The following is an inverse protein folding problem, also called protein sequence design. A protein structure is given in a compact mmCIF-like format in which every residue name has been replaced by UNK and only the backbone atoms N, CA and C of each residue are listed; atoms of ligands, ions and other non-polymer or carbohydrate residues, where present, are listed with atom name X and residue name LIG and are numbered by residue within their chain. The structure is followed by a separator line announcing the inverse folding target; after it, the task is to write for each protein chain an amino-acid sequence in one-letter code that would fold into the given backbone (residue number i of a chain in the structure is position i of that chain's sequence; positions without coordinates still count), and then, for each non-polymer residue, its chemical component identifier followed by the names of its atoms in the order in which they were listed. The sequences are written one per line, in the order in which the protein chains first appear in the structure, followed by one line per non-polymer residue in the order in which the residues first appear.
data_IF_773232438110
#
_entry.id   IF_773232438110
#
_cell.length_a   1.000
_cell.length_b   1.000
_cell.length_c   1.000
_cell.angle_alpha   90.00
_cell.angle_beta   90.00
_cell.angle_gamma   90.00
#
_symmetry.space_group_name_H-M   'P 1'
#
loop_
_entity.id
_entity.type
_entity.pdbx_description
1 polymer ?
#
# COMPACT_ATOMS: atom_id res chain seq x y z
N UNK A 1 -33.65 3.00 -2.01
CA UNK A 1 -32.98 2.13 -3.07
C UNK A 1 -30.84 1.87 -2.92
N UNK A 2 -31.09 0.66 -2.65
CA UNK A 2 -29.68 0.20 -2.59
C UNK A 2 -28.97 0.32 -3.61
N UNK A 3 -27.90 0.31 -3.35
CA UNK A 3 -26.53 1.03 -4.53
C UNK A 3 -26.12 -0.98 -4.28
N UNK A 4 -26.43 -1.12 -5.96
CA UNK A 4 -25.73 -2.80 -6.25
C UNK A 4 -24.88 -2.43 -7.36
N UNK A 5 -23.91 -3.34 -7.77
CA UNK A 5 -22.73 -3.42 -8.78
C UNK A 5 -23.64 -3.69 -10.04
N UNK A 6 -24.79 -4.39 -9.99
CA UNK A 6 -25.84 -4.53 -11.29
C UNK A 6 -26.33 -3.23 -11.77
N UNK A 7 -26.94 -2.76 -10.34
CA UNK A 7 -27.19 -1.21 -10.74
C UNK A 7 -26.13 -0.24 -11.59
N UNK A 8 -25.00 -0.04 -11.04
CA UNK A 8 -23.67 0.74 -11.25
C UNK A 8 -23.36 0.22 -12.95
N UNK A 9 -23.61 -0.89 -13.26
CA UNK A 9 -23.00 -1.36 -14.74
C UNK A 9 -24.03 -1.02 -15.28
N UNK A 10 -25.29 -1.13 -15.11
CA UNK A 10 -26.26 -0.69 -16.48
C UNK A 10 -26.32 0.56 -16.03
N UNK A 11 -26.01 1.16 -15.42
CA UNK A 11 -25.60 2.53 -15.74
C UNK A 11 -25.15 3.27 -16.58
N UNK A 12 -23.71 2.48 -16.23
CA UNK A 12 -22.20 2.43 -16.95
C UNK A 12 -22.23 2.16 -18.18
N UNK A 13 -23.34 1.46 -18.73
CA UNK A 13 -23.18 0.51 -19.85
C UNK A 13 -22.05 -0.12 -19.74
N UNK A 14 -21.67 -1.22 -18.85
CA UNK A 14 -19.93 -2.08 -18.69
C UNK A 14 -20.93 -3.04 -18.62
N UNK A 15 -20.27 -4.41 -18.72
CA UNK A 15 -20.30 -6.10 -17.98
C UNK A 15 -19.84 -5.75 -16.38
N UNK A 16 -20.62 -6.51 -15.69
CA UNK A 16 -20.75 -6.42 -14.48
C UNK A 16 -19.19 -6.88 -14.41
N UNK A 17 -18.75 -8.14 -14.99
CA UNK A 17 -17.24 -8.55 -14.47
C UNK A 17 -16.58 -7.89 -14.57
N UNK A 18 -16.41 -7.13 -15.84
CA UNK A 18 -16.09 -6.16 -15.58
C UNK A 18 -15.90 -4.20 -15.15
N UNK A 19 -16.74 -4.52 -14.64
CA UNK A 19 -16.58 -3.17 -13.24
C UNK A 19 -16.39 -4.12 -12.15
N UNK A 20 -16.56 -4.92 -11.60
CA UNK A 20 -15.90 -5.78 -10.58
C UNK A 20 -14.21 -5.35 -10.61
N UNK A 21 -13.93 -6.04 -11.88
CA UNK A 21 -12.47 -5.76 -11.96
C UNK A 21 -11.65 -4.77 -11.71
N UNK A 22 -12.20 -4.39 -12.80
CA UNK A 22 -11.75 -2.72 -12.67
C UNK A 22 -12.04 -2.19 -11.25
N UNK A 23 -12.65 -2.11 -10.72
CA UNK A 23 -13.45 -1.46 -8.76
C UNK A 23 -12.28 -2.04 -7.99
N UNK A 24 -12.31 -3.37 -8.15
CA UNK A 24 -11.23 -4.16 -7.61
C UNK A 24 -9.83 -3.38 -7.65
N UNK A 25 -8.91 -3.68 -8.91
CA UNK A 25 -8.16 -3.04 -8.93
C UNK A 25 -7.69 -1.42 -8.98
N UNK A 26 -8.81 -0.92 -8.61
CA UNK A 26 -8.98 0.84 -8.52
C UNK A 26 -8.85 0.82 -7.22
N UNK A 27 -9.16 -0.13 -6.53
CA UNK A 27 -9.29 0.34 -5.11
C UNK A 27 -7.59 -0.71 -4.51
N UNK A 28 -7.26 -1.60 -4.72
CA UNK A 28 -6.14 -1.98 -4.45
C UNK A 28 -5.21 -1.01 -4.91
N UNK A 29 -5.12 -0.59 -6.29
CA UNK A 29 -3.95 0.53 -6.43
C UNK A 29 -3.77 1.69 -5.65
N UNK A 30 -4.94 2.28 -5.03
CA UNK A 30 -5.46 3.29 -4.40
C UNK A 30 -4.80 3.29 -3.04
N UNK A 31 -5.11 1.60 -2.26
CA UNK A 31 -4.47 1.29 -0.75
C UNK A 31 -3.01 1.57 -1.11
N UNK A 32 -2.62 0.92 -2.41
CA UNK A 32 -0.89 0.19 -2.02
C UNK A 32 -0.09 1.47 -2.30
N UNK A 33 -0.65 2.40 -3.04
CA UNK A 33 -0.15 4.18 -3.11
C UNK A 33 -0.23 4.61 -1.98
N UNK A 34 -1.46 4.66 -0.78
CA UNK A 34 -1.33 4.87 0.62
C UNK A 34 -0.62 4.40 1.17
N UNK A 35 -0.27 2.84 1.40
CA UNK A 35 0.69 2.76 1.76
C UNK A 35 2.30 3.51 1.38
N UNK A 36 2.03 3.29 0.11
CA UNK A 36 3.72 3.52 0.04
C UNK A 36 4.21 4.98 0.46
N UNK A 37 3.10 5.62 0.36
CA UNK A 37 2.51 6.99 0.87
C UNK A 37 3.22 7.26 2.50
N UNK A 38 2.67 6.79 3.12
CA UNK A 38 2.85 6.87 4.41
C UNK A 38 4.89 5.91 4.72
N UNK A 39 4.60 4.79 4.31
CA UNK A 39 5.98 4.88 4.25
C UNK A 39 6.87 5.73 3.73
N UNK A 40 6.88 6.45 2.92
CA UNK A 40 7.83 7.40 2.55
C UNK A 40 8.12 8.08 3.15
N UNK A 41 6.50 9.00 4.36
CA UNK A 41 6.70 10.08 5.25
C UNK A 41 7.03 9.64 6.38
N UNK A 42 7.20 8.13 6.72
CA UNK A 42 8.23 8.12 7.86
C UNK A 42 9.47 8.10 7.60
N UNK A 43 10.27 7.43 6.75
CA UNK A 43 11.46 7.06 6.11
C UNK A 43 11.82 8.90 6.21
N UNK A 44 11.19 9.44 5.19
CA UNK A 44 11.90 10.98 4.94
C UNK A 44 11.97 11.60 6.96
N UNK A 45 11.57 11.79 7.46
CA UNK A 45 12.08 11.46 8.67
C UNK A 45 13.34 11.39 9.35
N UNK A 46 13.75 10.92 8.76
CA UNK A 46 15.34 9.87 9.04
C UNK A 46 16.11 10.30 7.53
N UNK A 47 15.54 10.94 6.66
CA UNK A 47 16.22 10.96 5.53
C UNK A 47 16.42 10.02 4.35
N UNK A 48 15.55 8.50 4.63
CA UNK A 48 15.58 7.49 3.99
C UNK A 48 14.89 7.58 3.34
N UNK A 49 14.62 6.50 2.37
CA UNK A 49 13.47 6.32 0.93
C UNK A 49 12.86 5.12 1.51
N UNK A 50 13.60 3.86 2.10
CA UNK A 50 13.16 2.84 2.37
C UNK A 50 12.93 1.83 3.89
N UNK A 51 12.50 1.03 4.23
CA UNK A 51 13.07 -0.21 5.16
C UNK A 51 14.32 -0.18 5.30
N UNK A 52 15.08 -1.20 4.19
CA UNK A 52 16.33 -1.38 4.05
C UNK A 52 17.75 -0.07 4.46
N UNK A 53 16.98 1.17 4.29
CA UNK A 53 17.80 2.30 4.35
C UNK A 53 17.64 2.42 6.10
N UNK A 54 16.39 2.63 6.43
CA UNK A 54 16.13 2.56 7.95
C UNK A 54 17.27 1.65 8.84
N UNK A 55 17.03 0.60 8.07
CA UNK A 55 17.74 -0.64 9.33
C UNK A 55 19.57 -0.56 8.81
N UNK A 56 19.96 0.15 7.79
CA UNK A 56 21.04 0.44 7.67
C UNK A 56 21.50 1.68 8.79
N UNK A 57 20.79 2.47 8.94
CA UNK A 57 21.12 3.85 9.90
C UNK A 57 21.12 2.61 11.76
N UNK A 58 20.81 2.09 12.06
CA UNK A 58 20.01 1.42 13.06
C UNK A 58 21.74 0.59 13.22
N UNK A 59 22.03 -0.54 12.48
CA UNK A 59 23.26 -1.17 11.75
C UNK A 59 24.42 -0.21 12.52
N UNK A 60 24.30 0.94 11.44
CA UNK A 60 25.50 1.88 11.66
C UNK A 60 25.73 2.83 13.03
N UNK A 61 24.79 2.61 13.96
CA UNK A 61 24.53 3.39 14.73
C UNK A 61 24.22 4.79 14.84
N UNK A 62 24.11 5.47 13.86
CA UNK A 62 23.61 6.92 13.16
C UNK A 62 22.44 7.13 13.69
N UNK A 63 21.35 6.15 14.68
CA UNK A 63 19.74 6.64 15.43
C UNK A 63 20.20 5.77 16.39
N UNK A 64 19.88 6.16 17.56
CA UNK A 64 19.81 5.39 18.18
C UNK A 64 18.47 4.61 18.71
N UNK A 65 18.58 3.57 18.31
CA UNK A 65 17.04 2.18 18.18
C UNK A 65 16.31 2.46 19.07
N UNK A 66 16.40 2.52 20.40
CA UNK A 66 15.09 3.17 21.25
C UNK A 66 13.97 4.02 21.14
N UNK A 67 14.78 5.50 20.05
CA UNK A 67 13.79 6.56 19.39
C UNK A 67 13.45 5.94 18.08
N UNK A 68 13.77 5.20 17.74
CA UNK A 68 13.05 4.67 16.29
C UNK A 68 12.59 3.53 16.20
N UNK A 69 12.41 2.80 17.06
CA UNK A 69 11.99 1.44 16.95
C UNK A 69 10.33 1.49 16.46
N UNK A 70 9.52 2.19 17.07
CA UNK A 70 8.11 2.38 16.63
C UNK A 70 8.08 2.68 15.05
N UNK A 71 8.90 3.56 14.98
CA UNK A 71 8.65 4.01 13.53
C UNK A 71 9.34 2.76 12.30
N UNK A 72 10.33 2.14 12.57
CA UNK A 72 10.98 0.78 12.35
C UNK A 72 9.93 0.05 12.18
N UNK A 73 9.26 -0.44 13.43
CA UNK A 73 8.54 -1.48 12.92
C UNK A 73 6.74 -1.21 12.21
N UNK A 74 6.45 0.21 12.18
CA UNK A 74 5.94 0.62 11.50
C UNK A 74 6.02 0.10 9.96
N UNK A 75 7.58 1.06 9.29
CA UNK A 75 7.92 0.76 8.49
C UNK A 75 7.90 -1.06 7.69
N UNK A 76 8.63 -1.74 8.58
CA UNK A 76 8.19 -2.72 8.35
C UNK A 76 6.73 -3.43 7.86
N UNK A 77 5.75 -3.48 8.72
CA UNK A 77 4.51 -3.99 8.72
C UNK A 77 3.77 -3.30 7.46
N UNK A 78 4.40 -2.15 7.22
CA UNK A 78 3.66 -1.27 5.92
C UNK A 78 4.34 -1.82 4.68
N UNK A 79 5.26 -2.45 4.98
CA UNK A 79 6.61 -2.94 3.39
C UNK A 79 5.91 -4.26 3.43
N UNK A 80 5.25 -5.36 4.36
CA UNK A 80 5.10 -6.12 3.75
C UNK A 80 3.42 -6.30 3.34
N UNK A 81 2.52 -5.40 4.04
CA UNK A 81 1.33 -4.71 3.59
C UNK A 81 1.32 -4.56 2.09
N UNK A 82 2.58 -3.55 1.85
CA UNK A 82 2.87 -3.14 0.24
C UNK A 82 2.71 -4.30 -0.54
N UNK A 83 3.51 -5.25 -0.05
CA UNK A 83 3.55 -6.38 -0.89
C UNK A 83 2.55 -7.48 -1.29
N UNK A 84 1.52 -7.41 0.19
CA UNK A 84 0.81 -8.39 -0.18
C UNK A 84 -0.31 -7.57 -1.10
N UNK A 85 -0.25 -6.14 -1.17
CA UNK A 85 -1.28 -5.95 -2.12
C UNK A 85 -0.81 -5.66 -3.50
N UNK A 86 0.32 -5.38 -3.96
CA UNK A 86 1.06 -5.96 -4.56
C UNK A 86 0.90 -7.18 -5.76
N UNK A 87 0.96 -8.05 -4.89
CA UNK A 87 0.54 -9.64 -5.49
C UNK A 87 -0.88 -9.68 -5.89
N UNK A 88 -1.80 -9.22 -5.09
CA UNK A 88 -3.82 -8.70 -5.35
C UNK A 88 -3.96 -8.65 -6.51
N UNK A 89 -3.06 -7.02 -6.93
CA UNK A 89 -3.11 -6.63 -8.03
C UNK A 89 -2.52 -7.52 -9.50
N UNK A 90 -1.37 -7.89 -9.10
CA UNK A 90 -1.10 -8.75 -9.85
C UNK A 90 -1.97 -10.00 -10.19
N UNK A 91 -2.73 -10.97 -9.20
CA UNK A 91 -3.75 -11.59 -9.53
C UNK A 91 -5.04 -10.94 -9.88
N UNK A 92 -5.31 -9.92 -10.12
CA UNK A 92 -6.62 -8.88 -10.74
C UNK A 92 -5.95 -8.30 -12.02
N UNK A 93 -4.72 -8.80 -12.48
CA UNK A 93 -3.91 -8.72 -13.48
C UNK A 93 -4.14 -8.97 -14.86
N UNK A 94 -4.26 -10.88 -13.76
CA UNK A 94 -3.68 -12.22 -14.51
C UNK A 94 -5.21 -12.41 -15.60
#
# INVERSE_FOLDING_TARGET
MELTIERLARELSLPVDQLERESARAYLEKQWRNVQAEILSICQKYGVSSWQEMNELIINEEVEEGKVLEDFQRVDHLTARAARLKKLLEEVDA
#
